data_IF_133344970416
#
_entry.id   IF_133344970416
#
_cell.length_a   1.000
_cell.length_b   1.000
_cell.length_c   1.000
_cell.angle_alpha   90.00
_cell.angle_beta   90.00
_cell.angle_gamma   90.00
#
_symmetry.space_group_name_H-M   'P 1'
#
loop_
_entity.id
_entity.type
_entity.pdbx_description
1 polymer ?
#
# COMPACT_ATOMS: atom_id res chain seq x y z
N UNK A 1 26.46 18.60 -5.94
CA UNK A 1 25.42 19.43 -6.70
C UNK A 1 24.69 17.91 -6.34
N UNK A 2 23.48 18.50 -5.54
CA UNK A 2 22.81 17.55 -5.04
C UNK A 2 21.20 18.05 -6.08
N UNK A 3 20.89 17.25 -6.88
CA UNK A 3 20.11 17.04 -7.94
C UNK A 3 18.75 16.94 -7.48
N UNK A 4 17.90 18.37 -7.19
CA UNK A 4 16.49 18.34 -6.66
C UNK A 4 15.77 17.65 -7.79
N UNK A 5 15.54 16.16 -7.59
CA UNK A 5 14.76 15.98 -9.13
C UNK A 5 13.36 15.63 -8.45
N UNK A 6 12.84 16.83 -8.45
CA UNK A 6 11.10 16.89 -8.03
C UNK A 6 10.09 16.18 -7.94
N UNK A 7 10.44 14.95 -7.77
CA UNK A 7 9.18 13.76 -7.97
C UNK A 7 7.90 14.24 -7.33
N UNK A 8 6.84 13.77 -8.07
CA UNK A 8 5.38 14.32 -7.45
C UNK A 8 5.17 13.82 -6.35
N UNK A 9 4.30 14.34 -5.46
CA UNK A 9 3.99 13.13 -4.16
C UNK A 9 2.26 13.12 -4.52
N UNK A 10 1.98 12.55 -3.79
CA UNK A 10 0.04 12.37 -3.40
C UNK A 10 -0.44 13.44 -2.33
N UNK A 11 -1.41 14.04 -2.72
CA UNK A 11 -1.88 14.29 -2.23
C UNK A 11 -3.42 15.00 -1.90
N UNK A 12 -4.35 14.25 -1.31
CA UNK A 12 -4.48 13.46 -0.29
C UNK A 12 -3.85 12.06 -0.79
N UNK A 13 -3.21 11.16 0.24
CA UNK A 13 -2.58 9.99 -0.11
C UNK A 13 -3.76 8.64 -0.34
N UNK A 14 -3.72 8.27 -0.88
CA UNK A 14 -5.08 7.34 -0.99
C UNK A 14 -4.79 5.92 -1.04
N UNK A 15 -5.34 4.68 -0.36
CA UNK A 15 -5.77 3.39 -1.36
C UNK A 15 -7.19 2.90 -1.58
N UNK A 16 -6.69 1.81 -2.35
CA UNK A 16 -7.95 1.82 -3.30
C UNK A 16 -7.97 -0.12 -3.83
N UNK A 17 -9.27 -0.80 -3.90
CA UNK A 17 -8.78 -1.99 -4.72
C UNK A 17 -8.52 -2.49 -6.09
N UNK A 18 -8.08 -3.37 -6.79
CA UNK A 18 -7.68 -2.98 -8.17
C UNK A 18 -8.02 -2.45 -9.34
N UNK A 19 -9.17 -2.34 -9.02
CA UNK A 19 -9.82 -1.50 -10.10
C UNK A 19 -9.67 -0.04 -10.17
N UNK A 20 -8.96 0.52 -8.93
CA UNK A 20 -8.74 1.80 -9.01
C UNK A 20 -7.29 1.68 -9.28
N UNK A 21 -7.01 3.21 -10.38
CA UNK A 21 -5.71 2.78 -11.12
C UNK A 21 -4.39 3.44 -10.03
N UNK A 22 -3.78 2.71 -10.22
CA UNK A 22 -2.15 3.22 -9.44
C UNK A 22 -1.77 4.60 -9.86
N UNK A 23 -1.30 5.16 -9.34
CA UNK A 23 -0.18 6.46 -9.47
C UNK A 23 -0.27 7.64 -8.06
N UNK A 24 -0.28 9.02 -8.64
CA UNK A 24 -0.17 10.12 -8.02
C UNK A 24 -1.75 10.60 -7.51
N UNK A 25 -2.18 10.26 -6.59
CA UNK A 25 -3.77 11.12 -5.99
C UNK A 25 -3.32 12.16 -5.93
N UNK A 26 -4.87 13.23 -5.70
CA UNK A 26 -4.52 14.09 -6.05
C UNK A 26 -6.30 14.50 -5.74
N UNK A 27 -6.30 15.49 -4.90
CA UNK A 27 -8.61 16.07 -4.93
C UNK A 27 -8.68 15.57 -5.66
N UNK A 28 -8.52 16.18 -6.80
CA UNK A 28 -9.44 15.76 -8.24
C UNK A 28 -9.03 14.24 -9.03
N UNK A 29 -8.03 13.79 -8.84
CA UNK A 29 -7.73 12.41 -9.54
C UNK A 29 -7.87 11.43 -8.81
N UNK A 30 -8.36 10.72 -7.80
CA UNK A 30 -8.38 9.52 -7.10
C UNK A 30 -7.62 8.28 -7.77
N UNK A 31 -6.24 7.86 -6.90
CA UNK A 31 -5.45 7.30 -7.37
C UNK A 31 -5.29 6.22 -6.32
N UNK A 32 -4.98 5.36 -6.47
CA UNK A 32 -3.99 4.48 -5.12
C UNK A 32 -2.48 4.68 -5.18
N UNK A 33 -2.04 5.00 -4.16
CA UNK A 33 -0.50 5.07 -4.21
C UNK A 33 0.49 3.56 -4.59
N UNK A 34 1.10 4.20 -5.35
CA UNK A 34 1.96 2.55 -5.49
C UNK A 34 3.78 3.46 -5.02
N UNK A 35 3.60 4.09 -4.59
CA UNK A 35 5.05 4.52 -3.83
C UNK A 35 4.56 4.84 -2.32
N UNK A 36 4.01 3.96 -1.45
CA UNK A 36 3.55 4.12 -0.26
C UNK A 36 4.42 3.82 0.78
N UNK A 37 5.25 4.36 1.73
CA UNK A 37 6.36 3.73 2.47
C UNK A 37 5.57 3.90 4.12
N UNK A 38 5.92 2.59 4.56
CA UNK A 38 5.24 2.66 6.07
C UNK A 38 6.36 3.53 7.27
N UNK A 39 6.08 4.75 7.55
CA UNK A 39 6.96 5.54 8.76
C UNK A 39 7.33 4.62 9.73
N UNK A 40 6.53 3.48 10.22
CA UNK A 40 7.19 2.53 11.51
C UNK A 40 7.88 1.40 11.25
N UNK A 41 7.92 1.40 10.51
CA UNK A 41 9.19 -0.43 9.92
C UNK A 41 9.90 0.56 9.22
N UNK A 42 9.68 1.60 8.28
CA UNK A 42 10.51 1.96 7.12
C UNK A 42 10.29 0.97 5.95
N UNK A 43 9.54 0.50 5.63
CA UNK A 43 9.74 -0.99 4.65
C UNK A 43 8.77 -0.14 3.64
N UNK A 44 8.90 -0.17 2.26
CA UNK A 44 8.08 -0.12 1.42
C UNK A 44 6.48 -0.43 1.60
N UNK A 45 5.24 -0.37 1.48
CA UNK A 45 4.08 -0.95 1.23
C UNK A 45 3.95 -1.49 -0.07
N UNK A 46 3.67 -2.91 0.42
CA UNK A 46 3.47 -3.89 -1.32
C UNK A 46 2.29 -3.66 -1.39
N UNK A 47 1.98 -4.44 -2.90
CA UNK A 47 0.57 -4.16 -2.77
C UNK A 47 0.31 -5.43 -3.75
N UNK A 48 -0.86 -6.14 -3.54
CA UNK A 48 -1.51 -7.65 -4.17
C UNK A 48 -3.00 -7.23 -4.93
N UNK A 49 -2.92 -7.41 -5.93
CA UNK A 49 -4.56 -7.52 -6.88
C UNK A 49 -4.81 -8.32 -6.80
N UNK A 50 -6.45 -8.07 -6.83
CA UNK A 50 -7.11 -9.31 -6.77
C UNK A 50 -7.07 -10.46 -5.54
N UNK A 51 -6.71 -9.60 -4.26
CA UNK A 51 -6.25 -10.05 -3.70
C UNK A 51 -6.70 -9.79 -2.16
N UNK A 52 -7.09 -10.31 -1.07
CA UNK A 52 -7.22 -10.32 0.49
C UNK A 52 -6.12 -11.27 1.29
N UNK A 53 -5.81 -10.51 2.50
CA UNK A 53 -5.37 -11.36 3.42
C UNK A 53 -6.21 -12.36 3.56
N UNK A 54 -5.55 -13.37 4.36
CA UNK A 54 -6.17 -14.53 4.88
C UNK A 54 -6.55 -14.35 5.96
N UNK A 55 -7.73 -14.93 6.77
CA UNK A 55 -8.35 -14.43 8.17
C UNK A 55 -6.75 -15.06 9.25
N UNK A 56 -6.27 -15.60 8.55
CA UNK A 56 -4.92 -16.73 9.62
C UNK A 56 -3.50 -15.95 9.06
N UNK A 57 -3.69 -14.58 8.84
CA UNK A 57 -2.02 -13.36 8.49
C UNK A 57 -1.91 -13.01 9.83
N UNK A 58 -1.32 -13.13 10.54
CA UNK A 58 -1.22 -12.40 11.82
C UNK A 58 0.49 -11.75 11.96
N UNK A 59 0.72 -10.67 12.59
CA UNK A 59 1.52 -9.64 12.61
C UNK A 59 2.86 -10.23 13.00
N UNK A 60 2.85 -11.70 13.42
CA UNK A 60 4.23 -12.38 13.53
C UNK A 60 4.79 -12.41 11.86
N UNK A 61 3.56 -13.59 11.23
CA UNK A 61 4.18 -13.97 9.70
C UNK A 61 4.23 -12.37 8.95
N UNK A 62 3.89 -10.81 9.37
CA UNK A 62 4.31 -10.26 8.26
C UNK A 62 5.95 -9.49 8.67
N UNK A 63 6.14 -9.26 9.98
CA UNK A 63 7.30 -9.16 10.66
C UNK A 63 8.28 -10.33 9.94
N UNK A 64 8.43 -10.86 9.92
CA UNK A 64 9.42 -12.12 9.74
C UNK A 64 9.36 -12.33 8.02
N UNK A 65 8.64 -12.12 7.25
CA UNK A 65 8.47 -12.17 5.64
C UNK A 65 8.80 -11.39 5.26
N UNK A 66 7.70 -10.15 5.30
CA UNK A 66 7.83 -9.05 4.68
C UNK A 66 9.17 -8.43 4.22
N UNK A 67 9.53 -8.41 3.15
CA UNK A 67 8.77 -7.96 1.94
C UNK A 67 9.04 -9.23 1.02
N UNK A 68 9.28 -10.05 1.07
CA UNK A 68 9.53 -11.28 0.67
C UNK A 68 7.71 -12.11 -0.19
N UNK A 69 7.68 -10.96 -1.06
CA UNK A 69 6.54 -11.46 -1.90
C UNK A 69 5.58 -12.62 -1.94
N UNK A 70 6.68 -13.86 -2.59
CA UNK A 70 6.40 -15.08 -2.71
C UNK A 70 6.15 -15.55 -1.26
N UNK A 71 6.59 -15.72 -0.32
CA UNK A 71 6.05 -16.01 0.95
C UNK A 71 4.76 -14.91 1.61
N UNK A 72 4.77 -14.03 1.08
CA UNK A 72 3.69 -13.67 1.73
C UNK A 72 2.62 -13.91 0.73
N UNK A 73 2.32 -14.08 -0.59
CA UNK A 73 1.49 -14.73 -1.49
C UNK A 73 0.77 -16.01 -0.32
N UNK A 74 1.01 -16.97 0.45
CA UNK A 74 0.91 -18.08 0.71
C UNK A 74 0.03 -17.17 1.65
N UNK A 75 -0.18 -16.66 2.08
CA UNK A 75 -1.37 -15.89 3.19
C UNK A 75 -2.54 -14.89 2.11
N UNK A 76 -2.42 -14.85 1.12
CA UNK A 76 -3.35 -14.36 0.51
C UNK A 76 -4.36 -15.22 -0.48
N UNK A 77 -5.41 -14.62 -0.13
CA UNK A 77 -6.61 -15.43 -1.03
C UNK A 77 -7.25 -14.53 -1.99
N UNK A 78 -7.36 -15.50 -3.39
CA UNK A 78 -7.75 -14.55 -4.59
C UNK A 78 -9.31 -13.89 -4.17
N UNK A 79 -9.17 -12.48 -4.18
CA UNK A 79 -10.53 -11.62 -4.02
C UNK A 79 -10.55 -10.78 -5.25
N UNK A 80 -11.31 -10.65 -6.46
CA UNK A 80 -11.37 -9.92 -7.60
C UNK A 80 -11.93 -8.60 -7.06
N UNK A 81 -11.09 -7.52 -7.46
CA UNK A 81 -11.78 -6.02 -7.24
C UNK A 81 -11.04 -5.64 -5.66
N UNK A 82 -10.54 -6.72 -5.30
CA UNK A 82 -9.75 -6.44 -4.01
C UNK A 82 -8.61 -6.18 -4.24
N UNK A 83 -8.00 -5.03 -3.14
CA UNK A 83 -6.14 -4.97 -3.16
C UNK A 83 -6.08 -5.38 -1.53
N UNK A 84 -4.27 -6.73 -1.52
CA UNK A 84 -4.20 -6.52 0.05
C UNK A 84 -2.97 -5.78 -0.45
N UNK A 85 -2.84 -4.90 0.94
CA UNK A 85 -1.37 -4.51 1.45
C UNK A 85 -0.83 -4.35 2.40
N UNK A 86 0.36 -4.65 2.43
CA UNK A 86 1.80 -4.38 3.58
C UNK A 86 2.41 -4.07 4.00
N UNK A 87 2.78 -3.88 4.85
CA UNK A 87 4.58 -3.67 5.34
C UNK A 87 4.65 -4.66 6.21
N UNK A 88 6.34 -4.54 6.89
CA UNK A 88 6.36 -5.21 8.00
C UNK A 88 5.46 -5.55 9.26
N UNK A 89 5.04 -4.52 9.82
CA UNK A 89 4.33 -4.35 10.89
C UNK A 89 2.43 -3.62 10.38
N UNK A 90 1.78 -3.74 9.71
CA UNK A 90 0.28 -3.61 8.84
C UNK A 90 0.24 -4.09 7.94
N UNK A 91 -1.08 -4.35 7.37
CA UNK A 91 -1.87 -4.69 6.35
C UNK A 91 -3.24 -4.26 6.47
N UNK A 92 -3.37 -5.00 5.43
CA UNK A 92 -4.77 -4.33 5.02
C UNK A 92 -5.75 -4.93 3.61
N UNK A 93 -6.94 -5.00 3.55
CA UNK A 93 -7.32 -5.44 2.53
C UNK A 93 -8.26 -4.66 1.86
N UNK A 94 -8.62 -4.26 0.71
CA UNK A 94 -10.14 -3.45 0.44
C UNK A 94 -10.07 -2.93 -1.25
N UNK A 95 -11.71 -3.10 -1.52
CA UNK A 95 -11.68 -2.97 -2.33
C UNK A 95 -12.38 -1.26 -2.98
N UNK A 96 -12.38 -0.37 -2.16
CA UNK A 96 -13.35 1.13 -1.77
C UNK A 96 -12.04 1.92 -2.12
N UNK A 97 -12.02 2.84 -2.79
CA UNK A 97 -10.83 3.93 -2.40
C UNK A 97 -11.18 4.33 -0.79
N UNK A 98 -10.07 4.61 -0.15
CA UNK A 98 -10.15 5.19 0.62
C UNK A 98 -9.08 6.46 1.03
N UNK A 99 -9.39 7.16 1.57
CA UNK A 99 -7.88 8.28 1.85
C UNK A 99 -7.03 7.61 3.16
N UNK A 100 -5.83 7.56 3.30
CA UNK A 100 -5.50 6.88 4.36
C UNK A 100 -5.43 8.39 5.41
N UNK A 101 -5.23 9.50 5.02
CA UNK A 101 -6.53 9.88 6.30
C UNK A 101 -7.25 9.54 7.60
N UNK A 102 -8.28 8.51 6.98
CA UNK A 102 -9.07 8.03 7.57
C UNK A 102 -9.00 6.54 8.18
N UNK A 103 -7.62 6.50 7.98
CA UNK A 103 -6.98 4.91 8.57
C UNK A 103 -6.09 5.73 9.59
N UNK A 104 -6.03 5.96 10.91
CA UNK A 104 -4.32 6.27 11.30
C UNK A 104 -3.79 5.69 12.10
N UNK A 105 -3.98 4.64 12.02
CA UNK A 105 -3.58 3.53 12.38
C UNK A 105 -2.35 2.79 11.25
N UNK A 106 -2.39 3.18 10.34
CA UNK A 106 -1.47 2.36 9.03
C UNK A 106 -0.96 4.10 8.69
N UNK A 107 0.46 3.95 9.27
CA UNK A 107 1.30 4.91 10.02
C UNK A 107 2.20 4.96 8.50
N UNK A 108 1.33 4.87 7.00
CA UNK A 108 1.95 5.30 5.96
C UNK A 108 2.05 6.35 4.75
N UNK A 109 2.70 6.54 3.96
CA UNK A 109 2.89 7.97 3.48
C UNK A 109 3.04 7.58 1.84
N UNK A 110 2.90 8.66 1.31
CA UNK A 110 3.57 9.15 -0.15
C UNK A 110 5.23 8.91 -0.11
N UNK A 111 6.00 8.09 -0.43
CA UNK A 111 7.72 7.78 -0.45
C UNK A 111 8.02 8.73 -1.46
N UNK A 112 7.11 9.55 -2.77
CA UNK A 112 7.37 10.00 -3.60
C UNK A 112 7.82 9.41 -5.09
N UNK A 113 7.07 9.99 -6.12
CA UNK A 113 6.97 8.85 -7.25
C UNK A 113 7.76 9.55 -8.34
N UNK A 114 8.39 8.98 -9.37
CA UNK A 114 9.74 9.37 -9.82
C UNK A 114 8.64 9.92 -11.02
N UNK A 115 9.06 10.64 -11.86
CA UNK A 115 9.13 11.32 -13.25
C UNK A 115 8.50 10.57 -14.14
#
# INVERSE_FOLDING_TARGET
>A
LWSHSGGRKCCPVFIGGSSVTNGVGTATSKRSCDQLRCTSCDFQVLMFDDSEWDVSCDYLFLRNHAPDRQKLRTKLRRRRGFRAYACQCSWISTSDTTALGDKPQLRWVCGKHQD
#
